data_IF_950021137868
#
_entry.id   IF_950021137868
#
_cell.length_a   1.000
_cell.length_b   1.000
_cell.length_c   1.000
_cell.angle_alpha   90.00
_cell.angle_beta   90.00
_cell.angle_gamma   90.00
#
_symmetry.space_group_name_H-M   'P 1'
#
loop_
_entity.id
_entity.type
_entity.pdbx_description
1 polymer ?
#
# COMPACT_ATOMS: atom_id res chain seq x y z
N UNK A 1 18.16 8.14 -8.46
CA UNK A 1 17.18 8.19 -8.03
C UNK A 1 17.66 6.68 -7.20
N UNK A 2 16.56 6.72 -6.12
CA UNK A 2 16.39 5.47 -5.04
C UNK A 2 15.26 4.89 -5.13
N UNK A 3 15.34 3.88 -5.02
CA UNK A 3 13.60 2.73 -4.88
C UNK A 3 14.06 2.52 -3.50
N UNK A 4 12.76 2.33 -2.70
CA UNK A 4 12.75 1.66 -0.94
C UNK A 4 11.30 0.94 -1.26
N UNK A 5 11.35 0.12 -0.61
CA UNK A 5 10.11 -0.94 -0.14
C UNK A 5 10.44 -0.53 1.26
N UNK A 6 8.83 0.18 2.42
CA UNK A 6 8.64 0.17 3.23
C UNK A 6 7.86 -0.34 3.87
N UNK A 7 8.07 -1.54 4.90
CA UNK A 7 6.65 -1.97 5.30
C UNK A 7 6.27 -1.27 6.87
N UNK A 8 5.29 -1.06 6.46
CA UNK A 8 4.38 -0.65 8.40
C UNK A 8 3.79 -1.51 8.65
N UNK A 9 3.44 -2.30 10.15
CA UNK A 9 2.47 -2.87 10.41
C UNK A 9 2.06 -1.74 11.58
N UNK A 10 0.35 -1.75 10.79
CA UNK A 10 -0.41 -1.32 11.56
C UNK A 10 -1.90 -2.02 11.49
N UNK A 11 -2.94 -1.60 12.28
CA UNK A 11 -3.97 -2.36 12.90
C UNK A 11 -4.94 -2.02 11.54
N UNK A 12 -4.71 -1.29 10.11
CA UNK A 12 -5.41 -0.87 9.46
C UNK A 12 -6.43 -2.23 9.08
N UNK A 13 -7.48 -2.13 8.33
CA UNK A 13 -8.48 -2.70 7.78
C UNK A 13 -8.16 -4.28 6.70
N UNK A 14 -6.92 -3.78 5.96
CA UNK A 14 -6.82 -4.32 4.82
C UNK A 14 -5.38 -5.12 5.58
N UNK A 15 -4.42 -4.47 6.65
CA UNK A 15 -3.64 -4.90 7.08
C UNK A 15 -3.91 -6.44 7.96
N UNK A 16 -5.19 -6.44 8.85
CA UNK A 16 -5.77 -7.00 9.53
C UNK A 16 -6.14 -8.28 8.59
N UNK A 17 -7.05 -7.60 7.54
CA UNK A 17 -7.42 -8.72 6.76
C UNK A 17 -6.61 -9.81 6.10
N UNK A 18 -5.06 -9.63 5.85
CA UNK A 18 -4.29 -10.23 5.44
C UNK A 18 -3.30 -11.01 6.99
N UNK A 19 -3.86 -10.68 8.03
CA UNK A 19 -2.85 -11.15 8.89
C UNK A 19 -2.98 -12.86 8.99
N UNK A 20 -1.96 -13.43 9.41
CA UNK A 20 -2.28 -14.91 9.50
C UNK A 20 -2.80 -15.70 8.49
N UNK A 21 -2.54 -15.06 7.33
CA UNK A 21 -3.35 -16.04 5.82
C UNK A 21 -2.34 -15.66 4.76
N UNK A 22 -2.75 -16.01 3.98
CA UNK A 22 -1.66 -16.20 2.30
C UNK A 22 -2.47 -14.88 1.24
N UNK A 23 -3.39 -14.23 1.84
CA UNK A 23 -4.34 -13.11 1.09
C UNK A 23 -2.97 -12.02 1.20
N UNK A 24 -3.08 -11.52 -0.41
CA UNK A 24 -2.63 -10.13 -0.33
C UNK A 24 -3.66 -9.35 -1.10
N UNK A 25 -3.82 -7.71 -0.66
CA UNK A 25 -4.53 -6.93 -1.60
C UNK A 25 -3.20 -6.01 -2.13
N UNK A 26 -3.79 -6.00 -2.88
CA UNK A 26 -3.24 -4.23 -4.31
C UNK A 26 -4.41 -3.47 -4.06
N UNK A 27 -3.61 -2.20 -3.98
CA UNK A 27 -4.73 -0.62 -3.54
C UNK A 27 -3.80 0.40 -4.73
N UNK A 28 -5.07 0.43 -5.81
CA UNK A 28 -5.34 2.03 -6.05
C UNK A 28 -5.70 2.95 -5.43
N UNK A 29 -5.42 4.15 -5.17
CA UNK A 29 -6.61 4.99 -4.42
C UNK A 29 -6.80 5.76 -6.13
N UNK A 30 -8.23 6.20 -5.64
CA UNK A 30 -8.25 7.34 -7.11
C UNK A 30 -9.18 8.25 -6.34
N UNK A 31 -8.46 8.90 -5.09
CA UNK A 31 -8.97 10.10 -4.40
C UNK A 31 -10.01 10.24 -4.05
N UNK A 32 -11.19 9.54 -4.03
CA UNK A 32 -12.72 9.41 -4.47
C UNK A 32 -13.52 7.78 -3.91
N UNK A 33 -12.13 7.25 -4.04
CA UNK A 33 -12.69 5.32 -4.35
C UNK A 33 -10.95 4.61 -4.29
N UNK A 34 -11.29 3.18 -4.04
CA UNK A 34 -10.20 2.75 -4.21
C UNK A 34 -10.75 1.37 -4.89
N UNK A 35 -9.53 0.77 -5.59
CA UNK A 35 -9.12 -0.29 -6.73
C UNK A 35 -8.69 -1.08 -6.07
N UNK A 36 -9.50 -2.38 -5.17
CA UNK A 36 -8.92 -3.56 -4.99
C UNK A 36 -8.39 -4.66 -5.80
N UNK A 37 -7.08 -4.93 -5.60
CA UNK A 37 -6.94 -6.79 -6.42
C UNK A 37 -6.73 -7.23 -4.70
N UNK A 38 -7.32 -8.31 -4.95
CA UNK A 38 -7.41 -9.43 -3.60
C UNK A 38 -6.99 -10.62 -4.47
N UNK A 39 -5.77 -11.45 -4.00
CA UNK A 39 -5.42 -12.65 -4.32
C UNK A 39 -4.97 -13.68 -3.11
N UNK A 40 -5.20 -14.79 -3.63
CA UNK A 40 -5.43 -15.98 -2.24
C UNK A 40 -6.27 -16.84 -1.53
N UNK A 41 -6.76 -17.82 -0.58
CA UNK A 41 -7.88 -18.36 -0.36
C UNK A 41 -8.48 -17.72 0.52
N UNK A 42 -8.37 -16.43 0.94
CA UNK A 42 -9.04 -15.42 1.95
C UNK A 42 -9.76 -13.86 1.13
N UNK A 43 -9.77 -14.27 0.17
CA UNK A 43 -10.84 -13.26 -0.93
C UNK A 43 -12.12 -12.40 -0.01
N UNK A 44 -12.91 -13.66 0.19
CA UNK A 44 -13.97 -13.23 0.89
C UNK A 44 -13.89 -12.71 1.95
N UNK A 45 -13.17 -12.86 3.70
CA UNK A 45 -12.94 -12.01 4.60
C UNK A 45 -12.34 -10.89 4.42
N UNK A 46 -11.72 -10.70 3.50
CA UNK A 46 -11.35 -9.30 3.02
C UNK A 46 -12.01 -8.46 2.17
N UNK A 47 -13.16 -8.97 1.62
CA UNK A 47 -14.23 -8.49 0.91
C UNK A 47 -15.17 -8.02 2.16
N UNK A 48 -15.51 -8.97 3.05
CA UNK A 48 -16.53 -8.57 4.44
C UNK A 48 -15.99 -7.29 5.17
N UNK A 49 -14.28 -7.49 5.15
CA UNK A 49 -13.72 -6.10 5.80
C UNK A 49 -14.23 -4.66 5.46
N UNK A 50 -13.50 -5.36 4.14
CA UNK A 50 -13.60 -4.01 3.45
C UNK A 50 -14.92 -3.44 3.08
N UNK A 51 -16.39 -4.56 3.04
CA UNK A 51 -17.69 -3.82 3.29
C UNK A 51 -18.02 -2.81 4.07
N UNK A 52 -17.63 -3.72 5.62
CA UNK A 52 -17.21 -3.13 6.50
C UNK A 52 -17.07 -1.40 7.01
N UNK A 53 -15.80 -1.19 6.36
CA UNK A 53 -15.02 -0.11 6.31
C UNK A 53 -15.64 1.01 5.36
N UNK A 54 -15.59 0.76 4.06
CA UNK A 54 -15.49 1.47 3.22
C UNK A 54 -16.90 1.22 2.53
N UNK A 55 -17.46 0.06 2.24
CA UNK A 55 -18.26 0.18 1.42
C UNK A 55 -17.80 -1.12 0.46
N UNK A 56 -18.88 -1.30 -0.97
CA UNK A 56 -18.48 -1.78 -1.97
C UNK A 56 -19.31 -1.35 -2.56
N UNK A 57 -19.01 -0.71 -3.83
CA UNK A 57 -19.62 -0.43 -5.28
C UNK A 57 -19.84 -1.33 -6.18
N UNK A 58 -18.88 -2.21 -6.03
CA UNK A 58 -18.64 -2.93 -7.01
C UNK A 58 -17.49 -4.34 -6.87
N UNK A 59 -18.06 -5.47 -7.38
CA UNK A 59 -16.78 -6.71 -7.50
C UNK A 59 -17.24 -7.71 -8.03
N UNK A 60 -15.72 -8.41 -8.45
CA UNK A 60 -15.71 -9.29 -10.09
C UNK A 60 -15.31 -10.40 -9.36
N UNK A 61 -15.40 -11.64 -9.26
CA UNK A 61 -14.73 -12.51 -9.03
C UNK A 61 -14.03 -13.73 -10.05
N UNK A 62 -12.89 -14.06 -9.75
CA UNK A 62 -12.38 -14.49 -11.41
C UNK A 62 -11.24 -15.76 -10.43
N UNK A 63 -11.78 -16.94 -10.46
CA UNK A 63 -10.80 -18.20 -9.44
C UNK A 63 -10.58 -17.58 -8.25
N UNK A 64 -9.22 -17.74 -8.06
CA UNK A 64 -8.96 -17.11 -6.80
C UNK A 64 -8.46 -15.93 -6.72
N UNK A 65 -9.19 -15.05 -7.28
CA UNK A 65 -8.68 -13.31 -7.55
C UNK A 65 -9.89 -12.66 -7.69
N UNK A 66 -10.19 -11.57 -6.49
CA UNK A 66 -11.27 -10.57 -6.47
C UNK A 66 -10.59 -9.23 -6.80
N UNK A 67 -11.29 -8.46 -7.77
CA UNK A 67 -11.64 -7.12 -8.22
C UNK A 67 -12.20 -6.07 -7.14
N UNK A 68 -12.17 -5.39 -6.81
CA UNK A 68 -13.30 -4.33 -5.69
C UNK A 68 -13.66 -3.48 -6.32
N UNK A 69 -13.98 -2.50 -6.51
CA UNK A 69 -14.35 -0.62 -6.11
C UNK A 69 -14.76 -0.48 -4.78
N UNK A 70 -14.07 0.12 -4.09
CA UNK A 70 -14.88 0.16 -3.16
C UNK A 70 -16.03 1.63 -2.95
N UNK A 71 -17.02 1.85 -1.99
CA UNK A 71 -17.96 2.75 -2.48
C UNK A 71 -17.20 4.48 -1.71
N UNK A 72 -16.30 4.24 -0.88
CA UNK A 72 -15.56 5.24 -0.37
C UNK A 72 -14.11 5.14 -0.08
N UNK A 73 -13.47 5.70 0.03
CA UNK A 73 -11.79 6.09 -0.10
C UNK A 73 -11.30 5.67 1.68
N UNK A 74 -10.68 4.46 1.16
CA UNK A 74 -10.06 4.21 2.70
C UNK A 74 -9.11 5.22 3.87
N UNK A 75 -8.75 6.57 3.19
CA UNK A 75 -7.79 7.23 3.34
C UNK A 75 -8.79 8.18 4.49
N UNK A 76 -10.22 8.29 3.96
CA UNK A 76 -11.06 9.45 4.99
C UNK A 76 -11.06 8.16 6.23
N UNK A 77 -11.07 7.10 6.19
CA UNK A 77 -11.35 6.33 7.75
C UNK A 77 -9.98 5.75 7.77
N UNK A 78 -8.86 6.26 7.97
CA UNK A 78 -7.55 5.38 8.98
C UNK A 78 -7.14 7.03 9.21
N UNK A 79 -6.35 7.10 10.46
CA UNK A 79 -5.66 8.10 11.06
C UNK A 79 -4.45 8.72 10.59
N UNK A 80 -4.11 7.85 9.83
CA UNK A 80 -2.64 8.26 9.67
C UNK A 80 -2.03 7.23 8.30
N UNK A 81 -1.91 8.35 7.17
CA UNK A 81 -0.99 7.83 5.75
C UNK A 81 0.10 8.42 5.61
N UNK A 82 1.00 7.31 4.88
CA UNK A 82 2.14 7.49 4.64
C UNK A 82 2.25 8.99 3.74
N UNK A 83 1.35 9.21 2.82
CA UNK A 83 1.01 10.03 1.94
C UNK A 83 1.43 11.63 2.03
N UNK A 84 1.15 11.75 3.23
CA UNK A 84 1.97 12.99 4.25
C UNK A 84 2.86 12.81 4.56
N UNK A 85 4.07 12.51 5.01
CA UNK A 85 4.73 11.91 5.16
C UNK A 85 6.09 11.98 4.04
N UNK A 86 5.29 11.42 2.71
CA UNK A 86 5.96 11.36 1.23
C UNK A 86 6.13 12.91 0.74
N UNK A 87 4.89 12.99 0.85
CA UNK A 87 4.61 14.59 0.40
C UNK A 87 5.42 15.54 0.98
N UNK A 88 5.95 15.81 2.46
CA UNK A 88 6.86 16.10 3.27
C UNK A 88 8.15 16.32 2.64
N UNK A 89 8.03 14.92 2.19
CA UNK A 89 9.72 15.29 1.90
C UNK A 89 10.47 14.68 0.24
N UNK A 90 8.92 15.55 -0.18
CA UNK A 90 8.91 15.67 -2.51
C UNK A 90 9.76 13.87 -2.64
N UNK A 91 8.63 13.03 -1.79
CA UNK A 91 9.06 11.53 -2.38
C UNK A 91 7.89 11.18 -3.23
N UNK A 92 7.90 9.99 -3.88
CA UNK A 92 6.65 9.44 -4.40
C UNK A 92 6.37 8.33 -4.27
N UNK A 93 5.42 8.34 -4.06
CA UNK A 93 4.46 6.70 -3.55
C UNK A 93 4.04 5.85 -4.90
N UNK A 94 4.75 4.51 -5.33
CA UNK A 94 4.61 4.43 -6.79
C UNK A 94 3.24 3.20 -6.44
N UNK A 95 2.05 3.04 -7.09
CA UNK A 95 1.48 2.23 -7.02
C UNK A 95 1.49 0.48 -7.32
N UNK A 96 1.12 -0.12 -6.80
CA UNK A 96 0.21 -0.37 -5.62
C UNK A 96 0.45 -0.20 -4.70
N UNK A 97 -0.11 -0.10 -3.59
CA UNK A 97 0.01 -0.22 -1.93
C UNK A 97 -0.17 -1.65 -1.84
N UNK A 98 0.60 -2.69 -1.41
CA UNK A 98 0.43 -3.62 -0.93
C UNK A 98 0.08 -4.04 0.70
N UNK A 99 -1.05 -5.00 0.85
CA UNK A 99 -0.98 -5.22 2.22
C UNK A 99 -0.80 -7.03 2.13
N UNK A 100 0.18 -7.11 3.22
CA UNK A 100 0.41 -8.74 3.06
C UNK A 100 0.98 -9.53 4.70
N UNK A 101 0.61 -10.27 5.23
CA UNK A 101 0.93 -10.65 6.07
C UNK A 101 0.95 -9.73 7.37
N UNK A 102 -0.31 -8.98 7.04
CA UNK A 102 -0.50 -8.26 8.69
C UNK A 102 0.26 -6.41 8.32
N UNK A 103 0.64 -6.50 7.33
CA UNK A 103 1.28 -4.86 6.92
C UNK A 103 1.31 -4.39 5.99
N UNK A 104 1.24 -3.34 5.67
CA UNK A 104 1.14 -2.40 4.17
C UNK A 104 2.30 -1.97 4.10
N UNK A 105 3.07 -2.38 2.69
CA UNK A 105 3.93 -2.46 1.89
C UNK A 105 3.69 -1.05 0.92
N UNK A 106 4.98 -0.18 1.08
CA UNK A 106 4.71 0.78 0.29
C UNK A 106 5.90 0.95 -0.61
N UNK A 107 5.93 1.06 -1.96
CA UNK A 107 7.04 1.20 -2.72
C UNK A 107 7.30 2.97 -3.15
N UNK A 108 8.26 3.46 -2.54
CA UNK A 108 9.00 4.92 -2.69
C UNK A 108 9.67 4.79 -3.95
N UNK A 109 9.81 5.84 -5.02
CA UNK A 109 10.88 6.57 -5.32
C UNK A 109 11.33 7.95 -4.68
N UNK A 110 12.91 8.49 -5.01
CA UNK A 110 13.30 9.30 -3.98
C UNK A 110 14.28 9.66 -5.53
N UNK A 111 14.54 11.33 -5.26
CA UNK A 111 15.84 11.89 -5.99
C UNK A 111 17.19 11.62 -5.40
N UNK A 112 17.17 11.95 -4.30
CA UNK A 112 17.70 12.25 -3.23
C UNK A 112 18.09 10.69 -2.03
N UNK A 113 18.95 10.40 -2.16
CA UNK A 113 19.03 9.05 -0.63
C UNK A 113 18.79 9.78 0.89
N UNK A 114 18.86 11.01 0.82
CA UNK A 114 18.95 11.91 1.78
C UNK A 114 16.97 12.01 2.57
N UNK A 115 16.69 12.65 1.44
CA UNK A 115 15.06 12.60 1.68
C UNK A 115 14.50 11.68 2.10
N UNK A 116 15.24 10.44 1.42
CA UNK A 116 14.47 8.73 1.75
C UNK A 116 14.74 8.38 3.37
N UNK A 117 15.84 9.09 3.59
CA UNK A 117 16.15 8.64 4.74
C UNK A 117 15.63 9.47 5.94
N UNK A 118 15.12 10.51 5.33
CA UNK A 118 14.39 11.59 6.32
C UNK A 118 13.24 11.23 6.65
N UNK A 119 12.47 10.88 5.21
CA UNK A 119 11.28 10.21 5.28
C UNK A 119 11.21 9.14 6.44
N UNK A 120 12.12 8.11 6.10
CA UNK A 120 12.13 6.63 7.18
C UNK A 120 12.27 7.17 8.17
N UNK A 121 12.98 8.13 8.80
CA UNK A 121 13.36 8.90 10.54
C UNK A 121 12.15 9.12 11.27
N UNK A 122 11.48 10.42 9.76
CA UNK A 122 9.78 10.91 10.11
C UNK A 122 8.95 10.34 10.62
N UNK A 123 9.14 9.04 9.92
CA UNK A 123 7.74 7.52 10.05
C UNK A 123 7.72 6.75 11.75
N UNK A 124 9.64 6.82 11.72
CA UNK A 124 9.82 5.93 13.07
C UNK A 124 9.79 6.98 14.18
N UNK A 125 9.94 8.22 14.13
CA UNK A 125 9.93 9.42 15.25
C UNK A 125 8.74 9.59 15.31
N UNK A 126 7.84 9.42 14.68
CA UNK A 126 6.30 9.66 14.72
C UNK A 126 5.36 8.49 15.21
N UNK A 127 5.89 7.41 15.66
CA UNK A 127 6.22 6.05 16.33
C UNK A 127 5.56 5.06 14.95
N UNK A 128 5.54 4.89 14.20
CA UNK A 128 4.86 3.69 12.98
C UNK A 128 6.23 2.61 12.86
N UNK A 129 5.85 1.31 13.48
CA UNK A 129 6.05 -0.44 13.31
C UNK A 129 6.40 0.10 11.78
N UNK A 130 7.90 0.74 11.36
CA UNK A 130 8.15 0.63 9.93
C UNK A 130 9.95 0.19 9.90
N UNK A 131 10.05 -0.73 8.62
CA UNK A 131 11.29 -1.35 8.16
C UNK A 131 11.33 -1.38 6.82
N UNK A 132 12.69 -1.43 6.44
CA UNK A 132 12.86 -1.41 5.20
C UNK A 132 13.38 -2.70 4.37
N UNK A 133 12.28 -2.76 3.41
CA UNK A 133 12.13 -5.01 3.03
C UNK A 133 13.09 -4.73 2.17
N UNK A 134 13.16 -3.45 0.95
CA UNK A 134 14.78 -3.27 -0.03
C UNK A 134 15.00 -1.72 0.03
N UNK A 135 16.32 -1.58 -0.62
CA UNK A 135 16.62 -0.29 -1.12
C UNK A 135 17.37 -0.05 -2.09
N UNK A 136 17.21 0.62 -3.20
CA UNK A 136 18.62 0.29 -4.58
C UNK A 136 18.27 1.67 -4.91
N UNK A 137 19.78 1.91 -5.50
CA UNK A 137 20.23 3.28 -6.62
C UNK A 137 19.82 2.52 -7.41
N UNK A 138 18.59 3.46 -8.65
CA UNK A 138 18.41 3.84 -9.60
C UNK A 138 18.34 4.62 -10.89
N UNK A 139 19.41 4.50 -11.63
CA UNK A 139 19.84 5.01 -12.87
C UNK A 139 18.60 4.42 -14.62
N UNK A 140 18.15 5.10 -14.69
CA UNK A 140 17.36 4.95 -15.52
C UNK A 140 18.45 4.46 -17.06
N UNK A 141 18.71 3.06 -17.12
CA UNK A 141 19.31 2.26 -18.29
C UNK A 141 19.18 0.74 -18.64
N UNK A 142 18.09 0.89 -19.86
CA UNK A 142 17.41 -0.68 -20.65
C UNK A 142 16.41 -0.76 -20.35
N UNK A 143 15.39 -0.48 -20.73
CA UNK A 143 14.37 -0.87 -20.31
C UNK A 143 13.39 -2.08 -19.84
N UNK A 144 12.32 -2.76 -19.34
CA UNK A 144 11.97 -3.74 -19.11
C UNK A 144 10.21 -3.19 -18.47
N UNK A 145 9.55 -2.47 -19.53
CA UNK A 145 8.61 -1.73 -19.23
C UNK A 145 7.95 -0.65 -18.79
N UNK A 146 7.47 0.43 -19.43
CA UNK A 146 6.48 1.46 -18.48
C UNK A 146 5.91 0.92 -17.24
N UNK A 147 5.64 1.64 -16.13
CA UNK A 147 5.14 0.76 -15.05
C UNK A 147 3.33 0.54 -15.63
N UNK A 148 3.50 -0.77 -15.98
CA UNK A 148 2.25 -1.78 -15.86
C UNK A 148 2.57 -3.03 -15.71
#
# INVERSE_FOLDING_TARGET
MYEASLRIRDDSAYAAATAGNAASVELWCNEHCDMLHVSGEAGSDVLDRVRDTVGVAASVERGDELVVVTADCLRDHEIDHIEGYVRKHGLLLVPPLRYRGGAKVCRLLAVSADDLTACFRDLVDSGFDVSVESKRAVSFASGSGPLL
#
